data_IF_866956701784
#
_entry.id   IF_866956701784
#
_cell.length_a   1.000
_cell.length_b   1.000
_cell.length_c   1.000
_cell.angle_alpha   90.00
_cell.angle_beta   90.00
_cell.angle_gamma   90.00
#
_symmetry.space_group_name_H-M   'P 1'
#
loop_
_entity.id
_entity.type
_entity.pdbx_description
1 polymer ?
#
# COMPACT_ATOMS: atom_id res chain seq x y z
N UNK A 1 -9.67 43.18 -23.93
CA UNK A 1 -10.29 42.64 -23.06
C UNK A 1 -10.60 40.73 -22.86
N UNK A 2 -10.52 40.07 -24.22
CA UNK A 2 -11.00 38.70 -24.12
C UNK A 2 -10.10 37.90 -23.81
N UNK A 3 -8.74 38.45 -23.92
CA UNK A 3 -7.43 37.41 -23.73
C UNK A 3 -7.11 37.41 -22.15
N UNK A 4 -7.62 38.08 -21.05
CA UNK A 4 -7.65 38.08 -19.77
C UNK A 4 -8.47 36.68 -18.70
N UNK A 5 -9.82 36.77 -20.00
CA UNK A 5 -10.85 36.12 -19.71
C UNK A 5 -10.56 34.57 -19.67
N UNK A 6 -9.61 34.17 -20.81
CA UNK A 6 -9.32 32.71 -21.27
C UNK A 6 -8.19 32.36 -20.91
N UNK A 7 -7.25 33.01 -20.11
CA UNK A 7 -6.58 32.66 -19.10
C UNK A 7 -6.70 32.66 -17.89
N UNK A 8 -8.14 33.00 -16.93
CA UNK A 8 -8.96 31.98 -16.32
C UNK A 8 -9.44 31.32 -16.47
N UNK A 9 -9.85 31.00 -17.64
CA UNK A 9 -10.95 30.13 -17.52
C UNK A 9 -10.03 28.57 -17.81
N UNK A 10 -8.96 28.69 -18.05
CA UNK A 10 -8.14 27.91 -18.60
C UNK A 10 -7.49 27.51 -16.55
N UNK A 11 -6.94 28.43 -16.45
CA UNK A 11 -6.24 28.00 -15.16
C UNK A 11 -7.46 27.32 -14.53
N UNK A 12 -8.36 28.34 -13.99
CA UNK A 12 -10.17 27.84 -13.55
C UNK A 12 -10.32 25.93 -13.74
N UNK A 13 -10.18 25.32 -14.92
CA UNK A 13 -9.56 24.39 -15.26
C UNK A 13 -9.05 23.29 -14.81
N UNK A 14 -7.89 24.00 -15.37
CA UNK A 14 -6.66 22.66 -14.24
C UNK A 14 -7.04 22.90 -12.75
N UNK A 15 -7.39 23.88 -11.90
CA UNK A 15 -7.76 23.63 -10.94
C UNK A 15 -8.38 22.63 -10.26
N UNK A 16 -9.41 22.86 -11.22
CA UNK A 16 -10.85 22.04 -11.32
C UNK A 16 -10.27 20.33 -11.67
N UNK A 17 -9.40 20.27 -12.27
CA UNK A 17 -8.92 19.39 -13.10
C UNK A 17 -8.28 18.37 -11.48
N UNK A 18 -7.32 19.03 -11.33
CA UNK A 18 -5.99 18.65 -9.86
C UNK A 18 -7.21 18.46 -8.70
N UNK A 19 -8.13 19.39 -8.41
CA UNK A 19 -8.96 18.68 -7.39
C UNK A 19 -9.72 17.32 -7.64
N UNK A 20 -10.40 17.93 -8.72
CA UNK A 20 -11.06 16.09 -9.22
C UNK A 20 -9.91 15.01 -9.40
N UNK A 21 -8.45 15.67 -9.73
CA UNK A 21 -7.63 14.04 -9.43
C UNK A 21 -7.49 13.95 -7.69
N UNK A 22 -7.32 14.76 -7.61
CA UNK A 22 -7.04 14.68 -6.19
C UNK A 22 -7.94 13.78 -4.97
N UNK A 23 -9.48 14.31 -5.41
CA UNK A 23 -10.72 13.48 -4.45
C UNK A 23 -10.49 12.09 -4.91
N UNK A 24 -10.67 11.79 -6.28
CA UNK A 24 -10.36 10.31 -7.22
C UNK A 24 -9.91 9.51 -6.19
N UNK A 25 -8.02 10.02 -6.17
CA UNK A 25 -7.09 9.31 -5.08
C UNK A 25 -7.50 9.38 -3.72
N UNK A 26 -7.86 10.41 -3.27
CA UNK A 26 -8.57 10.36 -1.38
C UNK A 26 -9.92 9.11 -1.36
N UNK A 27 -10.75 9.19 -2.59
CA UNK A 27 -11.48 7.99 -2.90
C UNK A 27 -10.84 6.35 -2.94
N UNK A 28 -10.14 6.07 -4.08
CA UNK A 28 -9.87 5.33 -3.83
C UNK A 28 -9.06 4.57 -2.71
N UNK A 29 -8.01 5.87 -2.25
CA UNK A 29 -7.63 5.22 -0.80
C UNK A 29 -8.08 4.80 0.42
N UNK A 30 -9.51 5.69 0.25
CA UNK A 30 -10.92 5.09 1.57
C UNK A 30 -11.38 4.15 1.01
N UNK A 31 -11.45 3.48 -0.15
CA UNK A 31 -12.50 2.65 -0.68
C UNK A 31 -10.48 1.22 -0.17
N UNK A 32 -10.23 1.40 -0.61
CA UNK A 32 -9.12 0.29 -0.32
C UNK A 32 -8.99 0.14 1.79
N UNK A 33 -9.09 1.07 2.42
CA UNK A 33 -9.05 1.13 3.60
C UNK A 33 -10.22 0.58 4.29
N UNK A 34 -11.34 0.30 3.60
CA UNK A 34 -13.20 -0.07 3.90
C UNK A 34 -12.99 -1.36 3.54
N UNK A 35 -12.48 -1.46 2.61
CA UNK A 35 -12.86 -3.09 1.48
C UNK A 35 -11.83 -3.79 2.22
N UNK A 36 -10.37 -3.33 2.50
CA UNK A 36 -9.21 -4.47 2.54
C UNK A 36 -9.26 -4.95 3.78
N UNK A 37 -10.23 -5.96 4.14
CA UNK A 37 -9.98 -6.84 5.50
C UNK A 37 -9.08 -6.68 5.78
N UNK A 38 -8.26 -6.26 7.15
CA UNK A 38 -6.85 -6.37 7.87
C UNK A 38 -6.47 -7.52 8.65
N UNK A 39 -5.30 -8.54 8.26
CA UNK A 39 -5.17 -9.34 8.98
C UNK A 39 -3.62 -9.24 9.04
N UNK A 40 -3.20 -10.38 10.21
CA UNK A 40 -1.76 -10.43 10.25
C UNK A 40 -1.07 -11.13 11.28
N UNK A 41 -0.13 -11.56 10.90
CA UNK A 41 0.66 -12.66 11.90
C UNK A 41 2.35 -12.88 11.40
N UNK A 42 2.88 -13.38 12.25
CA UNK A 42 3.67 -14.01 12.56
C UNK A 42 3.67 -15.40 11.88
N UNK A 43 4.31 -16.15 10.85
CA UNK A 43 4.39 -17.30 11.16
C UNK A 43 5.87 -17.81 11.35
N UNK A 44 5.73 -18.62 12.59
CA UNK A 44 7.15 -18.74 13.74
C UNK A 44 8.44 -19.63 12.60
N UNK A 45 7.70 -20.52 11.64
CA UNK A 45 8.52 -21.35 10.75
C UNK A 45 9.73 -20.59 9.82
N UNK A 46 8.81 -19.43 8.95
CA UNK A 46 9.34 -19.03 8.08
C UNK A 46 10.04 -17.54 8.04
N UNK A 47 10.48 -17.05 9.61
CA UNK A 47 11.21 -15.43 10.19
C UNK A 47 10.71 -14.35 9.29
N UNK A 48 9.08 -14.43 8.86
CA UNK A 48 8.48 -13.51 8.21
C UNK A 48 7.20 -13.12 9.40
N UNK A 49 7.19 -11.95 8.75
CA UNK A 49 5.61 -11.49 9.69
C UNK A 49 5.08 -10.88 8.15
N UNK A 50 3.40 -11.43 8.36
CA UNK A 50 3.11 -10.91 6.99
C UNK A 50 1.68 -10.24 7.64
N UNK A 51 1.25 -9.22 6.53
CA UNK A 51 0.13 -8.44 6.47
C UNK A 51 -0.87 -9.08 5.21
N UNK A 52 -2.02 -9.38 5.66
CA UNK A 52 -2.79 -9.68 4.59
C UNK A 52 -4.13 -8.80 5.01
N UNK A 53 -4.34 -8.81 3.68
CA UNK A 53 -5.24 -8.03 3.16
C UNK A 53 -6.35 -8.63 2.31
N UNK A 54 -7.54 -8.88 2.87
CA UNK A 54 -8.74 -10.16 2.19
C UNK A 54 -9.56 -9.04 1.79
N UNK A 55 -9.69 -9.41 0.26
CA UNK A 55 -10.47 -9.17 -0.86
C UNK A 55 -11.67 -10.04 -1.06
N UNK A 56 -13.17 -9.69 -1.03
CA UNK A 56 -14.17 -10.94 -1.21
C UNK A 56 -14.05 -11.07 -2.79
N UNK A 57 -13.86 -10.11 -3.26
CA UNK A 57 -13.56 -10.23 -4.67
C UNK A 57 -12.00 -10.35 -5.79
N UNK A 58 -11.81 -11.39 -6.63
CA UNK A 58 -10.33 -11.79 -7.28
C UNK A 58 -10.15 -10.15 -7.94
N UNK A 59 -11.06 -9.26 -8.48
CA UNK A 59 -10.96 -8.04 -9.67
C UNK A 59 -10.71 -7.32 -8.19
N UNK A 60 -11.05 -7.34 -6.72
CA UNK A 60 -10.52 -6.37 -6.47
C UNK A 60 -9.18 -6.04 -5.82
N UNK A 61 -8.52 -7.56 -6.26
CA UNK A 61 -6.97 -7.36 -5.74
C UNK A 61 -6.38 -6.54 -7.14
N UNK A 62 -6.26 -6.80 -8.22
CA UNK A 62 -6.01 -6.31 -9.40
C UNK A 62 -6.28 -4.65 -9.06
N UNK A 63 -7.88 -4.34 -8.45
CA UNK A 63 -7.80 -2.87 -9.07
C UNK A 63 -6.82 -1.90 -7.55
N UNK A 64 -6.97 -2.85 -6.69
CA UNK A 64 -6.21 -2.48 -5.05
C UNK A 64 -4.41 -2.82 -5.28
N UNK A 65 -4.00 -3.61 -6.36
CA UNK A 65 -2.64 -3.76 -6.00
C UNK A 65 -1.54 -2.40 -6.53
N UNK A 66 -2.16 -1.18 -6.75
CA UNK A 66 -1.52 0.00 -6.59
C UNK A 66 -1.27 0.46 -5.31
N UNK A 67 -2.32 0.58 -4.57
CA UNK A 67 -2.31 0.85 -3.30
C UNK A 67 -1.69 -0.03 -2.33
N UNK A 68 -1.95 -1.54 -2.00
CA UNK A 68 -1.38 -2.45 -1.83
C UNK A 68 0.19 -2.51 -1.75
N UNK A 69 0.99 -2.12 -3.36
CA UNK A 69 2.54 -1.71 -3.42
C UNK A 69 2.66 -0.61 -2.37
N UNK A 70 2.13 0.89 -2.53
CA UNK A 70 2.20 1.71 -1.61
C UNK A 70 2.21 1.35 -0.39
N UNK A 71 1.39 0.45 -0.09
CA UNK A 71 1.16 0.11 1.74
C UNK A 71 2.76 -0.82 2.48
N UNK A 72 2.76 -1.79 1.08
CA UNK A 72 4.02 -2.65 1.22
C UNK A 72 5.25 -1.73 1.65
N UNK A 73 5.62 -0.66 0.44
CA UNK A 73 6.49 -0.25 0.84
C UNK A 73 6.61 0.90 2.49
N UNK A 74 5.30 1.53 2.40
CA UNK A 74 5.39 2.16 3.88
C UNK A 74 5.80 1.10 5.12
N UNK A 75 5.06 -0.24 5.25
CA UNK A 75 5.66 -1.29 6.01
C UNK A 75 6.99 -1.75 6.30
N UNK A 76 7.79 -2.05 4.80
CA UNK A 76 9.01 -1.48 4.58
C UNK A 76 10.23 -0.78 4.84
N UNK A 77 9.83 0.58 4.77
CA UNK A 77 10.39 1.65 4.99
C UNK A 77 10.48 2.27 6.59
N UNK A 78 9.43 1.97 7.38
CA UNK A 78 8.90 1.93 8.75
C UNK A 78 7.65 0.83 9.29
N UNK A 79 8.37 -0.54 9.79
CA UNK A 79 7.16 -1.39 10.00
C UNK A 79 6.44 -1.10 11.51
N UNK A 80 7.31 0.01 12.41
CA UNK A 80 7.03 -0.26 13.70
C UNK A 80 5.07 0.24 14.21
N UNK A 81 5.26 0.82 12.97
CA UNK A 81 3.65 1.06 13.18
C UNK A 81 2.43 0.38 12.68
N UNK A 82 3.13 -0.80 11.75
CA UNK A 82 1.97 -1.69 11.10
C UNK A 82 1.92 -2.94 12.32
N UNK A 83 2.65 -3.28 13.67
CA UNK A 83 3.17 -4.35 14.41
C UNK A 83 2.83 -3.96 15.30
N UNK A 84 1.99 -5.01 16.25
CA UNK A 84 1.03 -4.95 17.34
C UNK A 84 2.42 -5.32 18.88
N UNK A 85 3.47 -5.81 18.30
CA UNK A 85 4.86 -5.39 18.96
C UNK A 85 6.15 -4.94 18.66
N UNK A 86 6.64 -3.57 18.78
CA UNK A 86 7.97 -3.04 17.79
C UNK A 86 8.86 -3.70 17.77
N UNK A 87 9.54 -4.75 18.95
CA UNK A 87 10.51 -5.82 18.63
C UNK A 87 10.52 -6.51 17.61
N UNK A 88 9.32 -6.48 16.44
CA UNK A 88 9.45 -7.94 15.30
C UNK A 88 9.81 -6.62 14.00
N UNK A 89 9.95 -5.50 13.98
CA UNK A 89 10.47 -4.36 13.08
C UNK A 89 11.78 -5.66 12.52
N UNK A 90 12.40 -6.47 12.87
CA UNK A 90 13.75 -6.89 12.29
C UNK A 90 13.33 -8.17 11.98
N UNK A 91 12.11 -8.43 12.00
CA UNK A 91 11.73 -9.35 10.53
C UNK A 91 10.82 -9.11 9.57
N UNK A 92 11.74 -9.89 8.66
CA UNK A 92 11.03 -9.63 6.96
C UNK A 92 9.62 -9.37 6.80
N UNK A 93 9.46 -8.20 6.81
CA UNK A 93 7.81 -7.62 6.36
C UNK A 93 7.20 -7.92 4.81
N UNK A 94 6.22 -8.96 4.81
CA UNK A 94 5.56 -9.21 3.81
C UNK A 94 4.41 -8.60 3.53
N UNK A 95 3.70 -8.15 2.40
CA UNK A 95 2.24 -7.85 2.46
C UNK A 95 1.64 -8.28 1.44
N UNK A 96 0.52 -9.14 1.90
CA UNK A 96 0.11 -10.21 0.98
C UNK A 96 -1.66 -9.65 0.45
N UNK A 97 -1.70 -10.25 -0.56
CA UNK A 97 -3.11 -9.49 -1.07
C UNK A 97 -3.84 -10.62 -1.47
N UNK A 98 -5.12 -10.98 -0.80
CA UNK A 98 -5.77 -12.53 -1.13
C UNK A 98 -7.17 -12.25 -1.59
N UNK A 99 -8.03 -13.54 -1.97
CA UNK A 99 -9.39 -13.72 -1.86
C UNK A 99 -9.57 -14.78 -0.52
N UNK A 100 -10.72 -14.94 -0.17
CA UNK A 100 -11.74 -16.19 -0.04
C UNK A 100 -10.93 -17.82 -0.71
N UNK A 101 -10.34 -18.63 0.41
CA UNK A 101 -9.86 -19.87 -0.78
C UNK A 101 -8.51 -19.40 -0.83
N UNK A 102 -8.32 -18.78 -1.00
CA UNK A 102 -6.45 -17.89 -1.92
C UNK A 102 -6.45 -18.20 -3.12
N UNK A 103 -7.83 -18.26 -3.93
CA UNK A 103 -7.75 -18.13 -5.63
C UNK A 103 -6.87 -17.23 -6.06
N UNK A 104 -7.19 -16.13 -5.75
CA UNK A 104 -5.67 -14.96 -5.88
C UNK A 104 -4.64 -14.51 -5.32
N UNK A 105 -3.96 -14.07 -5.48
CA UNK A 105 -2.94 -14.16 -4.45
C UNK A 105 -1.96 -12.73 -5.04
N UNK A 106 -1.28 -12.17 -4.56
CA UNK A 106 -0.33 -11.59 -4.60
C UNK A 106 0.38 -10.74 -3.45
N UNK A 107 1.58 -10.93 -4.02
CA UNK A 107 2.95 -10.64 -2.83
C UNK A 107 4.19 -9.86 -3.13
N UNK A 108 4.01 -8.81 -2.33
CA UNK A 108 5.11 -7.58 -2.50
C UNK A 108 6.19 -8.62 -1.04
N UNK A 109 7.50 -8.81 -2.12
CA UNK A 109 8.43 -9.80 -1.26
C UNK A 109 9.06 -8.15 -0.45
N UNK A 110 10.08 -8.39 0.54
CA UNK A 110 11.09 -7.73 1.25
C UNK A 110 11.95 -7.09 0.24
N UNK A 111 12.16 -5.78 0.43
CA UNK A 111 13.40 -4.92 0.00
C UNK A 111 14.71 -6.06 0.47
N UNK A 112 15.34 -6.72 -0.41
CA UNK A 112 16.60 -7.21 0.44
C UNK A 112 17.56 -5.94 1.07
N UNK A 113 17.66 -6.38 2.73
CA UNK A 113 18.06 -5.44 3.46
C UNK A 113 19.93 -5.68 3.09
N UNK A 114 20.36 -4.65 3.02
CA UNK A 114 21.67 -4.42 2.48
C UNK A 114 22.53 -5.10 3.08
N UNK A 115 23.47 -5.61 2.74
CA UNK A 115 24.23 -6.88 3.66
C UNK A 115 25.36 -5.45 3.99
N UNK A 116 25.27 -4.58 5.44
CA UNK A 116 26.02 -3.86 5.97
C UNK A 116 25.69 -3.78 7.46
N UNK A 117 26.14 -5.00 8.07
CA UNK A 117 26.81 -5.08 9.48
C UNK A 117 26.98 -6.28 9.92
N UNK A 118 28.13 -7.50 8.97
CA UNK A 118 28.76 -8.34 9.57
C UNK A 118 30.23 -7.49 10.35
N UNK A 119 30.15 -7.37 11.69
CA UNK A 119 31.43 -7.26 12.17
C UNK A 119 32.19 -8.85 11.86
N UNK A 120 32.68 -8.59 11.34
CA UNK A 120 33.78 -10.21 11.33
C UNK A 120 34.19 -10.20 12.76
N UNK A 121 34.87 -11.09 13.67
CA UNK A 121 35.24 -11.66 14.95
C UNK A 121 36.63 -11.09 14.86
#
# INVERSE_FOLDING_TARGET
MKRVASCRAFIRRRVLLILAAALAIVAYAGAYLLLATRDSGRARGAGEYFHYRDFPHSWEVYLFAPAAFVEAMAIQINPRPFLPNPSWADTQQRLVIRTPDNETQLWFPPFPKSKEETPQP
#
